data_IF_330547983620
#
_entry.id   IF_330547983620
#
_cell.length_a   1.000
_cell.length_b   1.000
_cell.length_c   1.000
_cell.angle_alpha   90.00
_cell.angle_beta   90.00
_cell.angle_gamma   90.00
#
_symmetry.space_group_name_H-M   'P 1'
#
loop_
_entity.id
_entity.type
_entity.pdbx_description
1 polymer ?
#
# COMPACT_ATOMS: atom_id res chain seq x y z
N UNK A 1 0.37 5.60 -19.91
CA UNK A 1 -0.25 4.48 -18.75
C UNK A 1 1.02 3.66 -18.18
N UNK A 2 0.82 2.69 -17.41
CA UNK A 2 1.83 1.60 -16.98
C UNK A 2 2.47 0.90 -18.33
N UNK A 3 3.64 0.76 -17.94
CA UNK A 3 4.90 -0.22 -18.64
C UNK A 3 4.12 -1.62 -18.68
N UNK A 4 4.18 -2.59 -19.12
CA UNK A 4 4.64 -3.55 -19.21
C UNK A 4 4.64 -4.44 -18.44
N UNK A 5 5.88 -4.18 -17.79
CA UNK A 5 6.35 -4.79 -16.02
C UNK A 5 5.79 -4.39 -14.82
N UNK A 6 5.12 -2.94 -15.38
CA UNK A 6 3.97 -1.98 -13.79
C UNK A 6 2.97 -2.60 -14.35
N UNK A 7 2.01 -3.32 -15.12
CA UNK A 7 1.28 -3.76 -15.54
C UNK A 7 1.02 -5.28 -14.69
N UNK A 8 1.99 -6.00 -15.27
CA UNK A 8 2.46 -7.10 -14.44
C UNK A 8 2.35 -7.22 -12.92
N UNK A 9 3.53 -6.51 -12.24
CA UNK A 9 3.17 -6.10 -11.13
C UNK A 9 1.77 -5.93 -9.92
N UNK A 10 0.96 -4.87 -11.11
CA UNK A 10 -0.31 -4.46 -10.51
C UNK A 10 -1.09 -5.97 -10.89
N UNK A 11 -1.17 -6.73 -11.79
CA UNK A 11 -2.18 -7.33 -11.86
C UNK A 11 -1.14 -9.31 -10.93
N UNK A 12 -0.41 -8.69 -10.53
CA UNK A 12 0.21 -9.65 -9.36
C UNK A 12 -0.13 -9.17 -8.11
N UNK A 13 0.00 -8.11 -7.80
CA UNK A 13 -0.87 -7.06 -6.49
C UNK A 13 -2.13 -7.59 -6.29
N UNK A 14 -3.22 -6.83 -7.76
CA UNK A 14 -4.64 -7.69 -7.29
C UNK A 14 -4.77 -9.01 -7.15
N UNK A 15 -4.14 -9.85 -7.51
CA UNK A 15 -4.36 -11.21 -7.24
C UNK A 15 -3.68 -11.74 -5.66
N UNK A 16 -3.05 -11.14 -5.19
CA UNK A 16 -2.57 -11.29 -3.69
C UNK A 16 -3.82 -10.46 -3.04
N UNK A 17 -5.18 -10.43 -2.99
CA UNK A 17 -5.98 -9.84 -2.38
C UNK A 17 -6.63 -11.47 -2.22
N UNK A 18 -6.51 -12.39 -2.56
CA UNK A 18 -7.52 -13.55 -2.63
C UNK A 18 -6.39 -14.32 -1.32
N UNK A 19 -5.22 -14.55 -1.77
CA UNK A 19 -3.87 -15.13 -0.63
C UNK A 19 -4.40 -14.20 0.63
N UNK A 20 -3.92 -12.89 0.45
CA UNK A 20 -4.24 -11.96 1.62
C UNK A 20 -5.70 -12.50 2.45
N UNK A 21 -6.99 -12.60 1.86
CA UNK A 21 -7.92 -13.00 2.16
C UNK A 21 -8.36 -13.97 2.88
N UNK A 22 -7.21 -14.99 2.21
CA UNK A 22 -7.55 -16.65 2.72
C UNK A 22 -6.94 -16.24 4.01
N UNK A 23 -4.92 -15.97 4.61
CA UNK A 23 -4.44 -15.91 5.24
C UNK A 23 -5.29 -14.78 6.55
N UNK A 24 -5.82 -13.91 6.44
CA UNK A 24 -7.37 -13.50 7.44
C UNK A 24 -8.35 -13.99 7.64
N UNK A 25 -8.39 -15.77 6.77
CA UNK A 25 -9.49 -16.18 7.36
C UNK A 25 -10.95 -15.85 7.12
N UNK A 26 -10.95 -14.95 5.67
CA UNK A 26 -12.11 -14.56 5.03
C UNK A 26 -13.04 -13.73 5.82
N UNK A 27 -12.64 -13.03 6.84
CA UNK A 27 -13.27 -11.82 8.40
C UNK A 27 -13.08 -10.29 7.41
N UNK A 28 -12.54 -10.59 7.03
CA UNK A 28 -12.86 -8.97 6.15
C UNK A 28 -13.99 -8.43 5.77
N UNK A 29 -14.66 -8.15 6.59
CA UNK A 29 -16.32 -8.13 5.75
C UNK A 29 -16.49 -6.66 5.79
N UNK A 30 -15.67 -6.03 6.64
CA UNK A 30 -16.29 -4.89 7.20
C UNK A 30 -15.92 -3.63 6.73
N UNK A 31 -15.63 -3.37 5.27
CA UNK A 31 -15.65 -1.95 4.49
C UNK A 31 -16.40 -2.63 2.95
N UNK A 32 -17.26 -3.57 3.18
CA UNK A 32 -18.33 -3.42 2.20
C UNK A 32 -19.52 -4.09 2.32
N UNK A 33 -20.53 -4.25 2.13
CA UNK A 33 -22.01 -4.81 2.95
C UNK A 33 -22.09 -6.13 1.49
N UNK A 34 -20.57 -6.41 0.91
CA UNK A 34 -21.02 -7.74 0.11
C UNK A 34 -20.12 -8.55 0.56
N UNK A 35 -19.45 -8.48 1.73
CA UNK A 35 -18.87 -9.23 2.71
C UNK A 35 -17.57 -9.91 2.88
N UNK A 36 -16.43 -9.09 1.78
CA UNK A 36 -15.61 -9.52 1.33
C UNK A 36 -14.52 -7.90 1.15
N UNK A 37 -13.74 -7.76 2.01
CA UNK A 37 -12.99 -6.51 1.79
C UNK A 37 -11.59 -6.33 0.95
N UNK A 38 -11.18 -7.90 0.92
CA UNK A 38 -10.00 -8.28 -0.07
C UNK A 38 -10.29 -8.94 -1.40
N UNK A 39 -10.81 -7.85 -1.90
CA UNK A 39 -11.58 -8.30 -3.51
C UNK A 39 -10.81 -7.70 -4.91
N UNK A 40 -9.79 -8.73 -5.17
CA UNK A 40 -9.56 -8.24 -6.77
C UNK A 40 -10.42 -7.15 -7.72
N UNK A 41 -11.71 -7.40 -7.39
CA UNK A 41 -12.73 -6.91 -8.70
C UNK A 41 -13.09 -5.17 -7.66
N UNK A 42 -12.20 -5.06 -6.53
CA UNK A 42 -12.47 -3.69 -6.21
C UNK A 42 -11.48 -2.34 -6.52
N UNK A 43 -10.93 -2.99 -7.61
CA UNK A 43 -10.10 -1.58 -8.48
C UNK A 43 -10.83 -1.44 -9.25
N UNK A 44 -10.49 0.22 -9.31
CA UNK A 44 -11.66 1.00 -10.29
C UNK A 44 -10.75 2.04 -10.99
N UNK A 45 -11.49 2.43 -12.24
CA UNK A 45 -10.84 3.47 -12.62
C UNK A 45 -11.90 4.21 -12.64
N UNK A 46 -11.60 5.63 -12.22
CA UNK A 46 -12.19 6.97 -12.08
C UNK A 46 -11.58 7.71 -13.21
N UNK A 47 -11.60 8.52 -13.84
CA UNK A 47 -11.65 9.82 -14.96
C UNK A 47 -12.54 10.73 -14.32
N UNK A 48 -11.13 11.93 -14.26
CA UNK A 48 -11.79 13.42 -13.76
C UNK A 48 -11.47 14.21 -15.18
N UNK A 49 -13.15 14.92 -15.40
CA UNK A 49 -12.84 15.81 -16.64
C UNK A 49 -13.13 15.21 -17.80
N UNK A 50 -13.04 15.76 -18.99
CA UNK A 50 -13.45 15.17 -19.98
C UNK A 50 -11.90 15.01 -20.81
N UNK A 51 -12.20 13.30 -21.13
CA UNK A 51 -10.63 13.13 -21.93
C UNK A 51 -10.01 13.86 -23.53
N UNK A 52 -9.12 14.60 -23.30
CA UNK A 52 -8.53 15.14 -24.43
C UNK A 52 -8.83 16.50 -24.35
N UNK A 53 -9.54 17.31 -23.50
CA UNK A 53 -9.90 18.65 -23.06
C UNK A 53 -8.81 19.04 -22.77
N UNK A 54 -8.61 20.71 -23.68
CA UNK A 54 -7.16 21.56 -23.32
C UNK A 54 -6.90 21.79 -21.87
N UNK A 55 -8.18 22.21 -21.38
CA UNK A 55 -8.62 22.53 -19.66
C UNK A 55 -7.74 21.72 -18.98
N UNK A 56 -7.46 20.42 -19.47
CA UNK A 56 -6.58 19.18 -18.33
C UNK A 56 -7.58 18.54 -18.26
N UNK A 57 -7.33 17.05 -18.21
CA UNK A 57 -8.43 15.63 -17.41
C UNK A 57 -7.00 14.74 -17.05
N UNK A 58 -7.70 13.74 -15.97
CA UNK A 58 -7.26 12.90 -15.35
C UNK A 58 -7.94 11.44 -15.41
N UNK A 59 -7.17 10.58 -14.73
CA UNK A 59 -7.86 9.62 -14.46
C UNK A 59 -7.00 8.82 -13.03
N UNK A 60 -7.70 8.01 -12.65
CA UNK A 60 -6.89 7.12 -11.45
C UNK A 60 -7.50 5.82 -11.74
N UNK A 61 -6.34 5.19 -11.57
CA UNK A 61 -6.88 3.50 -10.96
C UNK A 61 -6.29 3.28 -9.78
N UNK A 62 -7.33 3.07 -8.72
CA UNK A 62 -6.24 2.48 -7.51
C UNK A 62 -8.05 1.43 -6.79
N UNK A 63 -7.47 1.07 -5.86
CA UNK A 63 -7.93 0.05 -4.98
C UNK A 63 -6.93 -0.03 -3.73
N UNK A 64 -7.03 -1.53 -2.96
CA UNK A 64 -6.32 -1.92 -1.72
C UNK A 64 -5.45 -1.27 -1.41
N UNK A 65 -4.52 -2.11 -2.77
CA UNK A 65 -2.81 -2.14 -2.38
C UNK A 65 -2.16 -0.92 -3.77
N UNK A 66 -2.68 -0.27 -4.74
CA UNK A 66 -2.65 0.41 -5.80
C UNK A 66 -2.71 1.22 -5.84
N UNK A 67 -2.70 2.80 -6.05
CA UNK A 67 -2.75 4.18 -6.57
C UNK A 67 -2.12 4.93 -7.58
N UNK A 68 -2.43 4.42 -8.73
CA UNK A 68 -2.06 5.01 -10.04
C UNK A 68 -2.64 6.42 -10.47
N UNK A 69 -1.92 7.67 -10.75
CA UNK A 69 -2.81 8.65 -10.91
C UNK A 69 -1.89 9.37 -12.30
N UNK A 70 -2.95 10.01 -13.08
CA UNK A 70 -2.42 10.88 -14.43
C UNK A 70 -3.15 11.77 -14.52
N UNK A 71 -2.61 13.40 -14.38
CA UNK A 71 -3.17 14.66 -14.73
C UNK A 71 -2.62 14.91 -15.73
N UNK A 72 -3.29 15.07 -17.00
CA UNK A 72 -3.00 15.38 -18.36
C UNK A 72 -3.37 16.86 -18.47
N UNK A 73 -2.60 17.52 -19.02
CA UNK A 73 -2.80 18.97 -19.52
C UNK A 73 -1.55 19.59 -20.51
N UNK A 74 -2.69 19.10 -22.16
CA UNK A 74 -2.23 19.74 -23.28
C UNK A 74 -0.59 18.32 -23.29
N UNK A 75 0.31 18.49 -23.57
CA UNK A 75 1.38 17.88 -23.78
C UNK A 75 2.08 17.75 -22.17
N UNK A 76 1.58 18.27 -21.16
CA UNK A 76 2.18 17.97 -20.12
C UNK A 76 1.52 16.81 -18.65
N UNK A 77 2.26 16.02 -18.27
CA UNK A 77 1.87 15.01 -17.94
C UNK A 77 2.06 14.53 -16.27
N UNK A 78 1.72 14.83 -15.41
CA UNK A 78 2.06 14.27 -14.20
C UNK A 78 1.34 12.73 -13.48
N UNK A 79 2.12 12.13 -13.11
CA UNK A 79 1.64 10.53 -12.50
C UNK A 79 1.70 10.53 -10.84
N UNK A 80 2.00 11.59 -10.30
CA UNK A 80 1.70 11.31 -8.84
C UNK A 80 0.69 12.02 -8.18
N UNK A 81 0.17 11.27 -6.85
CA UNK A 81 0.94 10.42 -6.16
C UNK A 81 0.67 8.91 -6.70
N UNK A 82 1.84 7.92 -7.03
CA UNK A 82 1.87 6.36 -7.21
C UNK A 82 2.16 5.89 -6.07
N UNK A 83 1.42 4.71 -6.27
CA UNK A 83 1.70 3.75 -5.27
C UNK A 83 1.18 2.48 -5.44
N UNK A 84 2.23 1.70 -5.12
CA UNK A 84 2.13 -0.10 -5.53
C UNK A 84 2.58 -0.77 -3.84
N UNK A 85 1.67 -1.44 -2.88
CA UNK A 85 2.04 -2.06 -2.32
C UNK A 85 1.33 -3.69 -2.20
N UNK A 86 2.14 -4.66 -1.33
CA UNK A 86 2.11 -5.73 -1.63
C UNK A 86 2.32 -6.40 0.01
N UNK A 87 0.53 -7.23 0.49
CA UNK A 87 0.37 -7.87 1.04
C UNK A 87 0.10 -9.22 1.26
N UNK A 88 0.84 -10.28 1.41
CA UNK A 88 1.39 -10.48 1.71
C UNK A 88 3.29 -9.86 0.94
N UNK A 89 4.14 -9.67 0.91
CA UNK A 89 5.12 -9.14 0.47
C UNK A 89 6.13 -10.07 0.14
N UNK A 90 5.79 -11.37 0.36
CA UNK A 90 5.92 -12.51 -0.30
C UNK A 90 5.20 -13.92 -0.24
N UNK A 91 4.68 -14.63 -1.43
CA UNK A 91 4.44 -15.57 -0.75
C UNK A 91 4.85 -16.96 -2.17
N UNK A 92 4.58 -18.45 -1.32
CA UNK A 92 4.97 -19.12 -1.90
C UNK A 92 4.08 -19.70 -3.26
N UNK A 93 4.87 -20.13 -4.29
CA UNK A 93 4.38 -20.22 -5.37
C UNK A 93 4.60 -21.81 -5.71
N UNK A 94 4.32 -22.89 -5.49
CA UNK A 94 5.25 -24.05 -5.93
C UNK A 94 6.30 -24.01 -4.71
N UNK A 95 7.82 -24.25 -5.93
CA UNK A 95 9.03 -24.40 -5.47
C UNK A 95 9.39 -22.84 -5.44
N UNK A 96 8.42 -21.84 -5.74
CA UNK A 96 9.27 -20.17 -6.09
C UNK A 96 8.57 -19.49 -4.79
N UNK A 97 8.66 -18.33 -4.67
CA UNK A 97 8.51 -17.43 -4.11
C UNK A 97 8.26 -15.95 -5.15
N UNK A 98 6.86 -15.93 -5.00
CA UNK A 98 6.41 -14.56 -5.54
C UNK A 98 6.72 -13.12 -4.69
N UNK A 99 7.38 -12.54 -5.30
CA UNK A 99 7.71 -11.29 -4.11
C UNK A 99 7.61 -10.24 -5.71
N UNK A 100 6.29 -9.96 -5.56
CA UNK A 100 6.21 -8.26 -6.66
C UNK A 100 7.27 -7.37 -6.75
N UNK A 101 7.04 -6.72 -5.60
CA UNK A 101 8.07 -5.37 -5.29
C UNK A 101 9.80 -5.82 -4.93
N UNK A 102 10.23 -6.82 -4.98
CA UNK A 102 11.41 -7.72 -5.07
C UNK A 102 12.67 -6.56 -5.45
N UNK A 103 13.00 -6.10 -6.46
CA UNK A 103 13.81 -4.88 -6.56
C UNK A 103 13.29 -3.41 -5.67
N UNK A 104 12.30 -3.34 -5.95
CA UNK A 104 12.64 -1.69 -4.86
C UNK A 104 12.65 -2.17 -3.81
N UNK A 105 12.17 -3.34 -2.79
CA UNK A 105 12.39 -3.58 -1.43
C UNK A 105 13.67 -4.00 -1.19
N UNK A 106 14.46 -5.00 -2.10
CA UNK A 106 16.17 -5.39 -1.98
C UNK A 106 16.55 -4.31 -2.22
N UNK A 107 15.77 -3.15 -3.15
CA UNK A 107 17.67 -1.53 -3.15
C UNK A 107 17.11 -1.13 -2.21
N UNK A 108 15.90 -0.70 -1.30
CA UNK A 108 15.85 -0.01 -0.13
C UNK A 108 16.69 -0.62 0.80
N UNK A 109 16.89 -2.13 1.24
CA UNK A 109 17.88 -2.70 1.63
C UNK A 109 19.11 -2.50 1.54
N UNK A 110 19.45 -3.00 0.35
CA UNK A 110 20.52 -2.34 -0.02
C UNK A 110 21.43 -0.94 -0.04
N UNK A 111 20.36 -0.13 -0.09
CA UNK A 111 20.89 1.06 0.35
C UNK A 111 21.38 1.22 1.68
N UNK A 112 20.53 0.72 2.76
CA UNK A 112 20.39 0.58 3.83
C UNK A 112 21.91 -0.35 4.65
N UNK A 113 22.33 -1.07 4.05
CA UNK A 113 23.08 -1.82 4.51
C UNK A 113 24.52 -1.40 3.54
N UNK A 114 24.22 -0.29 2.56
CA UNK A 114 25.60 0.36 2.10
C UNK A 114 25.98 1.19 3.38
N UNK A 115 24.98 1.72 4.26
CA UNK A 115 25.85 2.67 5.08
C UNK A 115 26.65 2.23 6.45
N UNK A 116 27.68 3.43 6.09
CA UNK A 116 28.42 2.70 7.71
C UNK A 116 27.13 2.53 9.06
N UNK A 117 28.11 2.48 10.25
CA UNK A 117 27.91 2.38 11.42
C UNK A 117 27.25 3.57 12.20
N UNK A 118 27.76 4.62 12.06
CA UNK A 118 27.10 6.08 12.56
C UNK A 118 26.35 6.69 11.45
N UNK A 119 26.25 5.92 10.06
CA UNK A 119 25.05 6.61 9.64
C UNK A 119 23.66 5.72 9.27
N UNK A 120 24.12 4.63 9.87
CA UNK A 120 22.71 3.53 10.09
C UNK A 120 22.06 3.90 11.52
N UNK A 121 22.84 4.25 12.08
CA UNK A 121 22.78 5.13 13.75
C UNK A 121 21.38 6.04 13.52
N UNK A 122 21.94 6.79 12.83
CA UNK A 122 20.79 8.16 12.61
C UNK A 122 19.80 8.03 11.17
N UNK A 123 19.97 6.60 10.45
CA UNK A 123 18.73 6.56 9.75
C UNK A 123 17.82 5.95 10.15
N UNK A 124 18.29 4.77 11.46
CA UNK A 124 17.27 3.93 11.54
C UNK A 124 16.76 4.61 12.75
N UNK A 125 15.72 4.73 12.51
CA UNK A 125 14.34 5.43 13.90
C UNK A 125 14.31 4.62 14.71
N UNK A 126 14.08 3.12 14.61
CA UNK A 126 13.63 2.64 15.26
C UNK A 126 14.05 1.05 15.24
N UNK A 127 14.27 -0.05 15.99
CA UNK A 127 14.70 -1.47 15.77
C UNK A 127 13.25 -2.03 15.43
N UNK A 128 12.12 -1.41 15.78
CA UNK A 128 10.98 -2.01 14.99
C UNK A 128 10.20 -1.08 13.93
N UNK A 129 9.91 -2.42 12.64
CA UNK A 129 8.94 -0.87 12.30
C UNK A 129 7.55 -0.26 12.39
N UNK A 130 7.48 0.79 11.95
CA UNK A 130 6.36 1.71 12.63
C UNK A 130 5.23 0.54 12.49
N UNK A 131 4.02 0.89 13.11
CA UNK A 131 2.60 0.73 12.34
C UNK A 131 1.73 0.76 11.74
N UNK A 132 1.68 1.90 11.54
CA UNK A 132 1.93 2.77 10.00
C UNK A 132 2.72 3.84 9.41
N UNK A 133 2.72 4.88 8.75
CA UNK A 133 3.76 5.63 7.78
C UNK A 133 3.68 6.68 8.97
N UNK A 134 4.47 7.45 9.14
CA UNK A 134 4.90 8.54 10.45
C UNK A 134 3.97 10.50 9.85
N UNK A 135 3.90 9.95 8.28
CA UNK A 135 3.47 11.02 8.06
C UNK A 135 2.25 10.88 7.39
N UNK A 136 1.54 9.83 6.98
CA UNK A 136 0.12 9.91 6.48
C UNK A 136 0.09 10.86 5.98
N UNK A 137 -0.85 11.52 5.38
CA UNK A 137 -1.30 12.54 4.54
C UNK A 137 -0.73 13.71 4.75
N UNK A 138 -0.01 13.71 5.62
CA UNK A 138 0.63 15.26 5.98
C UNK A 138 1.55 15.59 4.98
N UNK A 139 1.67 16.80 4.49
CA UNK A 139 2.15 17.90 3.18
C UNK A 139 3.62 17.97 4.00
N UNK A 140 3.87 17.43 5.06
CA UNK A 140 5.15 18.13 6.37
C UNK A 140 5.40 17.35 7.19
N UNK A 141 6.74 16.94 7.36
CA UNK A 141 7.33 16.23 8.39
C UNK A 141 7.15 17.24 9.60
N UNK A 142 7.43 17.26 11.25
CA UNK A 142 7.46 17.90 12.01
C UNK A 142 7.83 16.60 13.35
N UNK A 143 9.18 17.44 14.38
CA UNK A 143 9.56 16.39 15.44
C UNK A 143 8.10 16.33 16.19
N UNK A 144 8.64 14.76 16.79
CA UNK A 144 6.94 14.31 17.62
C UNK A 144 5.99 13.98 16.62
N UNK A 145 5.96 13.71 15.82
CA UNK A 145 5.05 13.35 14.78
C UNK A 145 5.05 11.90 14.90
N UNK A 146 3.69 10.92 15.23
CA UNK A 146 3.98 10.12 15.13
C UNK A 146 2.70 9.27 14.21
N UNK A 147 2.69 8.39 13.42
CA UNK A 147 1.77 7.58 12.94
C UNK A 147 0.21 7.86 13.35
N UNK A 148 -0.77 7.57 12.73
CA UNK A 148 -2.26 8.06 13.09
C UNK A 148 -2.36 6.86 14.42
N UNK A 149 -3.44 7.12 15.46
CA UNK A 149 -3.89 5.60 16.15
C UNK A 149 -4.53 4.87 14.89
N UNK A 150 -4.35 3.88 14.92
CA UNK A 150 -5.44 2.85 14.08
C UNK A 150 -7.00 2.92 14.03
N UNK A 151 -7.43 3.22 14.85
CA UNK A 151 -8.60 3.77 14.86
C UNK A 151 -9.33 4.89 14.55
N UNK A 152 -7.95 5.38 14.16
CA UNK A 152 -8.21 7.16 13.32
C UNK A 152 -8.11 6.52 11.66
N UNK A 153 -7.94 6.00 11.06
CA UNK A 153 -7.76 5.03 9.72
C UNK A 153 -9.31 4.09 9.68
N UNK A 154 -9.12 3.57 11.07
CA UNK A 154 -10.50 3.14 11.00
C UNK A 154 -12.20 4.15 10.92
N UNK A 155 -11.87 5.32 10.64
CA UNK A 155 -12.95 6.04 11.37
C UNK A 155 -14.29 5.62 10.50
N UNK A 156 -15.19 5.70 10.94
CA UNK A 156 -17.15 5.23 10.16
C UNK A 156 -16.65 3.78 10.55
N UNK A 157 -16.10 2.51 11.42
CA UNK A 157 -16.23 1.32 11.22
C UNK A 157 -16.82 0.99 12.99
N UNK A 158 -17.59 0.46 13.27
CA UNK A 158 -18.16 0.31 14.25
C UNK A 158 -16.92 -0.54 14.71
N UNK A 159 -16.51 -0.30 16.36
CA UNK A 159 -15.97 -0.88 17.66
C UNK A 159 -15.27 -2.08 17.42
N UNK A 160 -16.34 -2.75 17.66
CA UNK A 160 -16.89 -4.24 17.79
C UNK A 160 -16.40 -4.83 16.54
N UNK A 161 -16.14 -4.07 15.61
CA UNK A 161 -15.87 -4.81 13.95
C UNK A 161 -14.07 -4.25 13.84
N UNK A 162 -13.46 -3.34 14.27
CA UNK A 162 -12.37 -2.86 14.16
C UNK A 162 -11.62 -3.26 15.14
N UNK A 163 -11.86 -3.26 16.81
CA UNK A 163 -10.54 -3.85 18.08
C UNK A 163 -9.97 -5.34 17.80
N UNK A 164 -11.10 -6.04 17.27
CA UNK A 164 -10.27 -7.35 17.29
C UNK A 164 -9.01 -7.06 16.45
N UNK A 165 -9.32 -6.75 14.85
CA UNK A 165 -8.19 -6.52 13.74
C UNK A 165 -6.86 -5.49 14.18
N UNK A 166 -7.32 -4.66 14.79
CA UNK A 166 -6.37 -3.56 15.16
C UNK A 166 -5.39 -4.84 16.37
N UNK A 167 -6.14 -5.93 16.86
CA UNK A 167 -5.48 -6.86 18.08
C UNK A 167 -4.93 -8.05 16.90
N UNK A 168 -4.95 -8.02 15.94
CA UNK A 168 -4.25 -9.18 14.76
C UNK A 168 -3.24 -8.47 14.33
N UNK A 169 -3.42 -7.12 13.63
CA UNK A 169 -2.14 -6.01 13.19
C UNK A 169 -0.90 -6.03 13.70
N UNK A 170 -1.64 -5.70 15.18
CA UNK A 170 -0.29 -5.62 16.58
C UNK A 170 0.72 -6.98 16.52
N UNK A 171 -0.37 -8.11 16.50
CA UNK A 171 0.48 -9.59 16.51
C UNK A 171 0.98 -10.21 15.47
N UNK A 172 0.71 -9.54 14.43
CA UNK A 172 1.58 -9.72 13.15
C UNK A 172 2.98 -9.27 13.25
N UNK A 173 2.77 -8.25 13.46
CA UNK A 173 4.31 -7.45 14.17
C UNK A 173 5.13 -7.89 14.77
N UNK A 174 5.12 -8.69 15.69
CA UNK A 174 5.79 -9.30 16.66
C UNK A 174 6.08 -10.72 15.81
N UNK A 175 5.64 -11.36 14.74
CA UNK A 175 5.88 -12.32 14.23
C UNK A 175 6.50 -12.20 13.35
N UNK A 176 7.02 -11.07 12.93
CA UNK A 176 8.16 -10.46 12.03
C UNK A 176 9.77 -10.38 12.27
N UNK A 177 9.87 -10.66 13.79
CA UNK A 177 11.03 -10.58 13.86
C UNK A 177 11.80 -11.68 13.91
#
# INVERSE_FOLDING_TARGET
>A
GLSESAYNTACTIIGLENVLDGREGFTAAFLHDRGRARDPNFYYLTVFGDPGASSGWGWRFGGHHISVNYTIAGNDVRYQPLFFGANPASYPVGRQLMRPLADEMDLGRSLLNALNGEQQKEAILSPAAPEDMVTANRPRFGAGNRPPPQWQLMRGIPEELHRPMVARIARFAEHLG
#
